data_IF_152526514897
#
_entry.id   IF_152526514897
#
_cell.length_a   1.000
_cell.length_b   1.000
_cell.length_c   1.000
_cell.angle_alpha   90.00
_cell.angle_beta   90.00
_cell.angle_gamma   90.00
#
_symmetry.space_group_name_H-M   'P 1'
#
loop_
_entity.id
_entity.type
_entity.pdbx_description
1 polymer ?
#
# COMPACT_ATOMS: atom_id res chain seq x y z
N UNK A 1 -7.18 -12.41 10.16
CA UNK A 1 -6.14 -11.46 10.46
C UNK A 1 -4.97 -12.55 10.31
N UNK A 2 -4.20 -11.98 9.37
CA UNK A 2 -2.99 -12.81 9.27
C UNK A 2 -1.99 -11.92 10.22
N UNK A 3 -0.81 -12.40 10.66
CA UNK A 3 0.11 -11.86 11.63
C UNK A 3 1.47 -12.22 11.34
N UNK A 4 1.74 -11.94 10.34
CA UNK A 4 3.09 -11.70 9.62
C UNK A 4 3.76 -10.64 8.86
N UNK A 5 5.17 -10.04 10.01
CA UNK A 5 5.38 -9.00 8.67
C UNK A 5 6.44 -9.66 7.54
N UNK A 6 5.98 -9.87 6.76
CA UNK A 6 6.06 -9.82 5.13
C UNK A 6 4.99 -9.79 4.51
N UNK A 7 5.61 -9.07 3.26
CA UNK A 7 5.03 -9.03 1.74
C UNK A 7 4.33 -10.75 1.34
N UNK A 8 5.14 -11.44 1.89
CA UNK A 8 4.54 -12.88 1.44
C UNK A 8 2.78 -12.77 1.97
N UNK A 9 2.88 -12.09 3.13
CA UNK A 9 1.06 -11.64 3.69
C UNK A 9 0.60 -11.24 3.02
N UNK A 10 0.73 -9.90 2.33
CA UNK A 10 -0.33 -9.63 1.29
C UNK A 10 -0.70 -10.10 0.16
N UNK A 11 0.39 -10.83 -0.48
CA UNK A 11 -0.34 -12.03 -1.50
C UNK A 11 -1.43 -13.00 -1.01
N UNK A 12 -0.65 -13.18 0.08
CA UNK A 12 -1.99 -14.16 0.92
C UNK A 12 -3.13 -13.87 0.81
N UNK A 13 -3.54 -12.70 1.42
CA UNK A 13 -4.72 -11.22 1.86
C UNK A 13 -5.38 -11.27 0.46
N UNK A 14 -4.75 -11.19 -0.72
CA UNK A 14 -5.01 -10.75 -2.03
C UNK A 14 -6.16 -11.99 -2.36
N UNK A 15 -5.02 -13.43 -2.45
CA UNK A 15 -5.66 -14.36 -3.07
C UNK A 15 -7.02 -14.60 -2.55
N UNK A 16 -8.11 -14.61 -1.15
CA UNK A 16 -9.32 -14.95 -0.60
C UNK A 16 -10.08 -13.71 -1.60
N UNK A 17 -9.63 -12.13 -1.40
CA UNK A 17 -10.53 -11.72 -2.67
C UNK A 17 -10.73 -11.71 -3.71
N UNK A 18 -9.62 -11.58 -4.57
CA UNK A 18 -9.97 -12.37 -5.69
C UNK A 18 -11.11 -13.46 -6.34
N UNK A 19 -10.58 -14.39 -5.43
CA UNK A 19 -11.80 -15.57 -5.46
C UNK A 19 -12.76 -15.45 -5.16
N UNK A 20 -13.11 -14.39 -4.35
CA UNK A 20 -14.77 -14.47 -4.02
C UNK A 20 -15.11 -12.66 -4.66
N UNK A 21 -14.21 -12.07 -4.77
CA UNK A 21 -15.02 -10.82 -6.07
C UNK A 21 -15.50 -11.45 -7.43
N UNK A 22 -16.93 -10.98 -7.53
CA UNK A 22 -17.87 -10.98 -8.78
C UNK A 22 -16.67 -10.30 -10.03
N UNK A 23 -15.99 -9.12 -9.92
CA UNK A 23 -15.89 -8.28 -10.37
C UNK A 23 -14.32 -7.43 -10.72
N UNK A 24 -13.80 -6.77 -10.88
CA UNK A 24 -12.80 -6.16 -10.62
C UNK A 24 -11.99 -5.63 -8.97
N UNK A 25 -11.32 -6.00 -8.72
CA UNK A 25 -10.52 -5.72 -7.65
C UNK A 25 -9.46 -4.49 -7.92
N UNK A 26 -9.73 -3.24 -7.45
CA UNK A 26 -8.91 -2.42 -7.35
C UNK A 26 -7.20 -2.38 -6.47
N UNK A 27 -6.68 -1.66 -6.19
CA UNK A 27 -5.67 -1.65 -5.16
C UNK A 27 -5.01 -0.61 -4.84
N UNK A 28 -4.85 -0.31 -3.48
CA UNK A 28 -3.92 0.98 -2.66
C UNK A 28 -3.12 0.73 -2.22
N UNK A 29 -1.96 0.86 -2.72
CA UNK A 29 -0.54 0.56 -2.01
C UNK A 29 0.14 1.87 -1.66
N UNK A 30 0.06 1.60 -0.07
CA UNK A 30 1.48 2.24 0.55
C UNK A 30 2.67 2.01 0.57
N UNK A 31 3.68 2.89 0.40
CA UNK A 31 4.96 1.78 0.28
C UNK A 31 6.13 2.48 -0.31
N UNK A 32 7.17 2.24 0.43
CA UNK A 32 8.32 2.74 -0.02
C UNK A 32 9.22 2.79 -1.41
N UNK A 33 8.62 1.16 -1.95
CA UNK A 33 9.08 0.70 -2.63
C UNK A 33 8.05 -0.01 -3.66
N UNK A 34 8.09 -0.40 -5.09
CA UNK A 34 6.66 -0.98 -6.02
C UNK A 34 7.07 -2.28 -5.44
N UNK A 35 7.77 -3.11 -5.22
CA UNK A 35 7.36 -4.75 -4.69
C UNK A 35 6.72 -5.26 -5.93
N UNK A 36 7.26 -5.37 -6.96
CA UNK A 36 6.70 -5.41 -8.47
C UNK A 36 7.76 -6.25 -9.20
N UNK A 37 9.06 -6.78 -8.48
CA UNK A 37 10.21 -7.42 -9.36
C UNK A 37 9.42 -8.52 -9.80
N UNK A 38 10.02 -8.93 -11.37
CA UNK A 38 9.70 -10.74 -12.26
C UNK A 38 10.40 -11.37 -10.79
N UNK A 39 11.32 -11.50 -10.25
CA UNK A 39 11.28 -12.17 -9.30
C UNK A 39 11.42 -11.82 -7.41
N UNK A 40 11.75 -12.53 -6.79
CA UNK A 40 11.57 -12.54 -5.47
C UNK A 40 13.05 -12.13 -5.13
N UNK A 41 13.30 -10.91 -4.03
CA UNK A 41 14.07 -10.35 -3.93
C UNK A 41 15.17 -11.03 -3.37
N UNK A 42 14.65 -11.49 -2.35
CA UNK A 42 15.59 -12.53 -1.22
C UNK A 42 16.34 -14.11 -1.76
N UNK A 43 15.29 -14.57 -2.74
CA UNK A 43 15.32 -16.02 -2.96
C UNK A 43 16.23 -16.15 -4.22
N UNK A 44 15.67 -15.13 -5.06
CA UNK A 44 15.75 -15.02 -6.40
C UNK A 44 14.81 -15.52 -7.23
N UNK A 45 13.57 -15.99 -7.02
CA UNK A 45 12.90 -17.26 -7.44
C UNK A 45 11.58 -16.73 -7.83
N UNK A 46 10.82 -16.74 -9.35
CA UNK A 46 10.08 -16.03 -9.78
C UNK A 46 8.46 -16.89 -9.31
N UNK A 47 8.91 -17.95 -8.32
CA UNK A 47 7.50 -18.90 -8.18
C UNK A 47 7.13 -18.35 -6.84
N UNK A 48 7.95 -17.85 -6.22
CA UNK A 48 7.64 -17.29 -4.86
C UNK A 48 7.35 -16.06 -4.78
N UNK A 49 5.78 -15.70 -4.01
CA UNK A 49 5.33 -14.52 -3.31
C UNK A 49 6.36 -13.97 -2.22
N UNK A 50 7.22 -13.20 -2.59
CA UNK A 50 7.84 -12.38 -1.55
C UNK A 50 8.71 -11.58 -1.39
N UNK A 51 9.53 -10.68 -0.45
CA UNK A 51 10.12 -9.25 -0.56
C UNK A 51 10.34 -8.54 -2.57
N UNK A 52 9.76 -8.00 -2.99
CA UNK A 52 9.60 -7.44 -3.72
C UNK A 52 9.65 -7.48 -5.27
N UNK A 53 8.03 -8.42 -4.93
CA UNK A 53 7.95 -9.63 -5.88
C UNK A 53 6.21 -9.53 -6.01
N UNK A 54 6.07 -9.53 -4.32
CA UNK A 54 3.99 -9.85 -4.40
C UNK A 54 3.29 -9.18 -4.87
N UNK A 55 3.02 -7.81 -5.31
CA UNK A 55 2.35 -7.16 -6.85
C UNK A 55 2.63 -7.80 -7.97
N UNK A 56 3.60 -8.48 -8.34
CA UNK A 56 4.20 -9.16 -9.76
C UNK A 56 2.97 -10.17 -9.94
N UNK A 57 3.55 -10.90 -8.42
CA UNK A 57 2.61 -12.13 -8.61
C UNK A 57 1.04 -11.98 -8.14
N UNK A 58 0.53 -11.15 -7.76
CA UNK A 58 -0.56 -10.68 -7.56
C UNK A 58 -1.41 -10.52 -8.89
N UNK A 59 -1.04 -9.42 -9.73
CA UNK A 59 -1.47 -8.88 -10.97
C UNK A 59 -1.14 -10.31 -12.08
N UNK A 60 -0.31 -11.34 -11.35
CA UNK A 60 0.13 -12.59 -12.94
C UNK A 60 -0.69 -13.94 -12.28
N UNK A 61 -1.13 -13.40 -11.19
CA UNK A 61 -1.68 -14.62 -10.53
C UNK A 61 -3.46 -14.78 -10.60
N UNK A 62 -3.96 -13.44 -10.57
CA UNK A 62 -5.51 -12.67 -10.50
C UNK A 62 -5.77 -12.02 -11.35
N UNK A 63 -6.41 -12.75 -12.42
CA UNK A 63 -6.54 -11.73 -13.61
C UNK A 63 -7.73 -10.69 -13.54
N UNK A 64 -8.61 -11.07 -12.51
CA UNK A 64 -9.24 -9.93 -11.61
C UNK A 64 -8.73 -8.26 -10.91
N UNK A 65 -7.37 -8.54 -10.79
CA UNK A 65 -6.92 -7.29 -10.40
C UNK A 65 -6.34 -6.79 -10.85
N UNK A 66 -6.91 -5.57 -11.38
CA UNK A 66 -7.07 -4.71 -12.38
C UNK A 66 -5.86 -3.25 -12.26
N UNK A 67 -4.87 -3.47 -12.92
CA UNK A 67 -3.79 -2.63 -12.96
C UNK A 67 -3.97 -1.06 -13.50
N UNK A 68 -5.40 -1.09 -14.05
CA UNK A 68 -5.54 0.89 -14.14
C UNK A 68 -6.09 1.33 -12.81
N UNK A 69 -6.72 -0.05 -11.95
CA UNK A 69 -6.87 0.41 -10.73
C UNK A 69 -6.34 0.54 -9.51
N UNK A 70 -4.39 0.26 -10.05
CA UNK A 70 -3.84 0.30 -9.13
C UNK A 70 -3.11 1.87 -9.10
N UNK A 71 -3.22 2.41 -7.70
CA UNK A 71 -2.80 3.48 -6.48
C UNK A 71 -1.99 3.55 -6.23
N UNK A 72 -0.33 3.64 -6.40
CA UNK A 72 0.38 3.61 -5.63
C UNK A 72 1.42 4.71 -5.44
N UNK A 73 1.84 4.35 -3.70
CA UNK A 73 1.71 5.98 -3.12
C UNK A 73 2.86 5.77 -2.52
N UNK A 74 4.01 6.72 -2.10
CA UNK A 74 5.13 7.16 -1.30
C UNK A 74 6.13 6.91 -1.77
N UNK A 75 6.36 5.74 -2.71
CA UNK A 75 7.69 5.22 -3.34
C UNK A 75 8.74 6.27 -3.20
N UNK A 76 10.06 6.40 -3.12
CA UNK A 76 11.49 7.30 -3.06
C UNK A 76 12.65 6.25 -2.99
N UNK A 77 12.23 4.82 -2.43
CA UNK A 77 13.26 4.03 -2.62
C UNK A 77 13.78 3.77 -4.03
N UNK A 78 15.54 2.87 -3.83
CA UNK A 78 16.05 3.17 -5.05
C UNK A 78 16.17 1.87 -5.23
N UNK A 79 15.54 0.75 -5.03
CA UNK A 79 15.43 -0.48 -5.12
C UNK A 79 14.55 -0.99 -6.59
N UNK A 80 13.65 -0.68 -6.74
CA UNK A 80 12.70 -0.74 -8.57
C UNK A 80 13.81 -0.45 -9.59
N UNK A 81 13.64 -1.15 -10.33
CA UNK A 81 13.73 -0.98 -11.88
C UNK A 81 13.02 0.17 -12.52
N UNK A 82 13.80 1.47 -13.19
CA UNK A 82 12.74 1.97 -13.97
C UNK A 82 11.95 1.41 -14.73
N UNK A 83 12.14 0.05 -15.51
CA UNK A 83 11.78 -0.57 -16.71
C UNK A 83 10.69 -0.86 -15.63
N UNK A 84 10.53 -1.49 -14.53
CA UNK A 84 9.31 -2.27 -13.88
C UNK A 84 8.47 -0.94 -13.67
N UNK A 85 9.01 0.41 -13.18
CA UNK A 85 7.88 1.00 -13.05
C UNK A 85 6.97 2.04 -14.33
N UNK A 86 7.97 1.87 -15.27
CA UNK A 86 7.54 2.49 -16.53
C UNK A 86 6.41 1.54 -17.17
N UNK A 87 6.24 0.08 -16.74
CA UNK A 87 5.42 -0.79 -17.42
C UNK A 87 4.32 -1.03 -16.97
N UNK A 88 4.07 -0.85 -15.36
CA UNK A 88 2.94 -0.44 -14.78
C UNK A 88 2.15 0.45 -15.24
N UNK A 89 2.72 1.78 -15.73
CA UNK A 89 2.46 3.30 -15.82
C UNK A 89 1.70 2.87 -17.29
N UNK A 90 2.26 2.75 -17.69
CA UNK A 90 1.74 2.34 -19.45
C UNK A 90 0.57 1.40 -19.46
N UNK A 91 0.96 0.71 -18.90
CA UNK A 91 -0.70 -0.28 -18.27
C UNK A 91 -1.79 0.42 -17.56
N UNK A 92 -1.45 1.76 -17.14
CA UNK A 92 -2.68 2.53 -16.77
C UNK A 92 -2.20 2.44 -14.96
N UNK A 93 -1.46 1.86 -14.08
CA UNK A 93 -1.18 2.16 -13.01
C UNK A 93 -1.02 3.97 -12.43
N UNK A 94 -1.90 4.39 -11.38
CA UNK A 94 -1.82 6.04 -10.92
C UNK A 94 -0.26 5.50 -10.00
N UNK A 95 0.50 6.46 -10.13
CA UNK A 95 1.80 6.41 -9.46
C UNK A 95 2.38 7.79 -8.89
N UNK A 96 1.80 8.06 -7.36
CA UNK A 96 2.48 9.19 -6.29
C UNK A 96 3.28 9.18 -5.63
N UNK A 97 4.79 9.21 -6.25
CA UNK A 97 6.02 9.46 -5.22
C UNK A 97 5.69 10.24 -4.21
N UNK A 98 6.61 10.49 -3.33
CA UNK A 98 6.81 11.05 -2.07
C UNK A 98 6.61 12.87 -2.52
N UNK A 99 7.36 12.66 -3.13
CA UNK A 99 8.57 14.09 -4.15
C UNK A 99 6.81 14.93 -4.54
N UNK A 100 6.15 14.26 -5.54
CA UNK A 100 4.62 14.50 -6.02
C UNK A 100 3.79 14.93 -5.26
N UNK A 101 3.54 14.11 -4.26
CA UNK A 101 2.66 14.46 -3.28
C UNK A 101 3.15 15.37 -2.28
N UNK A 102 4.26 15.52 -1.98
CA UNK A 102 4.98 17.06 -1.29
C UNK A 102 4.62 17.88 -1.43
N UNK A 103 5.07 18.21 -3.02
CA UNK A 103 5.18 19.50 -4.04
C UNK A 103 3.85 19.75 -4.60
N UNK A 104 3.20 19.08 -4.92
CA UNK A 104 2.11 19.50 -5.87
C UNK A 104 0.91 19.10 -5.69
N UNK A 105 0.15 17.86 -4.30
CA UNK A 105 -0.49 17.51 -4.62
C UNK A 105 -0.78 17.75 -2.86
N UNK A 106 -0.14 17.99 -1.68
CA UNK A 106 -0.47 17.34 -0.31
C UNK A 106 -1.43 16.17 -0.43
N UNK A 107 -1.51 15.89 1.07
CA UNK A 107 -2.79 15.05 1.67
C UNK A 107 -4.35 14.92 0.87
N UNK A 108 -4.68 16.48 0.73
CA UNK A 108 -5.78 16.72 0.29
C UNK A 108 -6.02 16.56 -0.73
N UNK A 109 -4.87 16.48 -1.70
CA UNK A 109 -4.73 16.40 -3.34
C UNK A 109 -4.89 14.95 -3.73
N UNK A 110 -4.05 14.49 -2.84
CA UNK A 110 -3.66 12.56 -2.74
C UNK A 110 -5.02 12.00 -2.24
N UNK A 111 -6.08 12.35 -1.42
CA UNK A 111 -7.27 11.72 -1.10
C UNK A 111 -8.27 11.87 -2.14
N UNK A 112 -8.27 12.93 -3.28
CA UNK A 112 -8.99 13.06 -4.26
C UNK A 112 -8.60 11.96 -5.14
N UNK A 113 -7.12 11.24 -5.36
CA UNK A 113 -6.78 10.43 -6.09
C UNK A 113 -7.17 8.71 -6.36
N UNK A 114 -7.07 8.64 -4.73
CA UNK A 114 -7.64 7.74 -4.70
C UNK A 114 -8.69 6.65 -5.03
N UNK A 115 -9.46 7.88 -6.13
CA UNK A 115 -10.72 7.47 -6.74
C UNK A 115 -10.65 6.47 -7.68
N UNK A 116 -9.47 6.45 -8.49
CA UNK A 116 -8.96 5.38 -9.59
C UNK A 116 -9.09 3.80 -9.33
N UNK A 117 -8.48 4.00 -7.46
CA UNK A 117 -8.66 1.98 -7.14
C UNK A 117 -10.07 1.95 -7.08
N UNK A 118 -11.10 2.90 -7.06
CA UNK A 118 -12.38 2.47 -7.16
C UNK A 118 -13.20 2.02 -8.10
N UNK A 119 -12.75 3.48 -9.60
CA UNK A 119 -13.71 2.95 -11.02
C UNK A 119 -14.21 2.03 -11.36
N UNK A 120 -14.98 1.61 -11.49
CA UNK A 120 -15.71 0.35 -11.90
C UNK A 120 -15.19 -1.24 -11.24
N UNK A 121 -14.62 -0.90 -10.14
CA UNK A 121 -13.88 -2.28 -9.24
C UNK A 121 -14.78 -2.42 -7.94
N UNK A 122 -15.39 -3.91 -8.39
CA UNK A 122 -16.21 -4.15 -6.96
C UNK A 122 -15.60 -4.23 -5.70
N UNK A 123 -14.38 -5.00 -5.45
CA UNK A 123 -13.73 -4.90 -4.09
C UNK A 123 -12.56 -4.08 -4.54
N UNK A 124 -11.54 -3.08 -3.15
CA UNK A 124 -10.72 -2.87 -3.20
C UNK A 124 -10.08 -3.39 -2.24
N UNK A 125 -8.48 -3.85 -2.34
CA UNK A 125 -7.45 -4.42 -1.56
C UNK A 125 -6.54 -3.01 -0.93
N UNK A 126 -6.16 -2.93 0.07
CA UNK A 126 -5.28 -1.80 1.07
C UNK A 126 -4.42 -2.60 1.53
N UNK A 127 -3.03 -2.07 1.13
CA UNK A 127 -2.06 -2.88 1.40
C UNK A 127 -0.75 -1.78 2.20
N UNK A 128 -0.79 -1.42 3.29
CA UNK A 128 -0.07 -0.42 4.10
C UNK A 128 1.72 -1.55 4.58
N UNK A 129 2.35 -0.79 3.72
CA UNK A 129 3.74 -0.98 3.91
C UNK A 129 4.31 0.34 5.17
N UNK A 130 4.48 -0.11 6.83
CA UNK A 130 4.89 0.59 7.16
C UNK A 130 5.90 1.77 6.95
N UNK A 131 6.94 1.27 6.22
CA UNK A 131 8.14 2.01 5.49
C UNK A 131 7.73 2.77 4.77
N UNK A 132 6.67 3.29 4.43
CA UNK A 132 5.89 4.68 4.22
C UNK A 132 6.21 5.90 4.77
N UNK A 133 6.58 5.41 6.26
CA UNK A 133 6.57 6.42 7.07
C UNK A 133 8.05 6.93 6.95
N UNK A 134 8.31 8.12 7.31
CA UNK A 134 9.92 8.94 7.49
C UNK A 134 10.41 8.21 8.34
N UNK A 135 11.80 7.83 7.76
CA UNK A 135 12.71 6.99 8.75
C UNK A 135 13.62 7.53 8.95
N UNK A 136 13.93 8.97 9.10
CA UNK A 136 15.03 9.86 9.60
C UNK A 136 14.55 10.67 11.05
N UNK A 137 14.09 9.92 11.96
CA UNK A 137 13.86 10.08 12.86
C UNK A 137 15.39 10.80 13.95
N UNK A 138 15.67 11.95 15.17
CA UNK A 138 16.46 12.44 15.79
C UNK A 138 17.44 11.10 16.59
N UNK A 139 16.90 10.28 16.49
CA UNK A 139 17.56 9.30 17.86
C UNK A 139 17.39 7.45 16.65
N UNK A 140 18.80 7.01 17.04
CA UNK A 140 18.90 5.54 16.01
C UNK A 140 17.60 4.98 17.12
N UNK A 141 16.89 4.02 16.25
CA UNK A 141 15.85 3.36 16.87
C UNK A 141 14.07 3.66 16.72
N UNK A 142 14.58 5.27 16.60
CA UNK A 142 13.07 6.01 16.04
C UNK A 142 12.75 5.45 14.65
N UNK A 143 13.02 4.31 14.32
CA UNK A 143 12.39 3.68 12.77
C UNK A 143 11.14 3.40 12.69
N UNK A 144 10.06 4.23 12.17
CA UNK A 144 8.95 4.15 12.12
C UNK A 144 8.20 2.92 11.19
N UNK A 145 9.00 2.53 10.56
CA UNK A 145 9.20 1.24 9.46
C UNK A 145 10.13 0.30 9.01
N UNK A 146 10.33 -0.49 9.00
CA UNK A 146 11.25 -1.34 9.05
C UNK A 146 11.66 -1.12 7.72
N UNK A 147 13.05 -0.91 7.06
CA UNK A 147 13.65 -0.42 5.76
C UNK A 147 13.16 0.74 4.84
N UNK A 148 12.50 1.91 6.44
CA UNK A 148 12.07 3.04 5.88
C UNK A 148 13.17 4.07 5.53
N UNK A 149 12.94 4.42 4.19
CA UNK A 149 13.88 5.66 3.78
C UNK A 149 13.17 7.49 4.22
N UNK A 150 14.07 8.08 4.04
CA UNK A 150 13.67 9.65 4.64
C UNK A 150 12.31 9.78 3.28
N UNK A 151 11.88 11.05 4.20
CA UNK A 151 10.96 12.17 3.26
C UNK A 151 9.73 11.32 3.52
N UNK A 152 9.36 9.98 4.19
CA UNK A 152 8.47 9.52 4.53
C UNK A 152 7.08 10.29 4.80
N UNK A 153 5.38 9.53 4.41
CA UNK A 153 4.86 10.05 4.98
C UNK A 153 4.97 10.67 6.76
N UNK A 154 3.98 11.85 7.46
CA UNK A 154 3.82 11.73 8.85
C UNK A 154 2.76 10.84 9.23
N UNK A 155 2.55 10.65 10.67
CA UNK A 155 1.53 10.10 10.87
C UNK A 155 -0.07 10.74 10.48
N UNK A 156 0.01 12.23 11.08
CA UNK A 156 -0.73 12.79 10.38
C UNK A 156 -1.56 12.55 8.50
N UNK A 157 -0.59 12.34 8.01
CA UNK A 157 -0.99 12.14 6.56
C UNK A 157 -1.63 10.45 6.05
N UNK A 158 -0.74 9.84 7.09
CA UNK A 158 -0.97 8.58 6.78
C UNK A 158 -2.71 8.24 7.47
N UNK A 159 -2.65 8.78 8.36
CA UNK A 159 -3.62 8.78 9.21
C UNK A 159 -5.25 9.63 8.34
N UNK A 160 -5.01 10.90 7.97
CA UNK A 160 -5.67 11.62 7.01
C UNK A 160 -5.98 10.53 5.74
N UNK A 161 -4.95 9.42 5.29
CA UNK A 161 -5.25 8.75 3.99
C UNK A 161 -6.20 7.87 4.74
N UNK A 162 -5.87 6.83 5.50
CA UNK A 162 -6.53 5.67 6.05
C UNK A 162 -8.26 6.27 6.24
N UNK A 163 -8.43 7.65 6.73
CA UNK A 163 -9.82 8.11 7.04
C UNK A 163 -10.71 8.20 5.64
N UNK A 164 -10.30 8.95 4.71
CA UNK A 164 -10.70 9.04 3.15
C UNK A 164 -10.80 7.37 2.89
N UNK A 165 -9.85 6.63 2.82
CA UNK A 165 -10.03 5.00 2.23
C UNK A 165 -11.18 4.43 3.16
N UNK A 166 -11.16 4.88 4.51
CA UNK A 166 -12.56 3.73 4.96
C UNK A 166 -14.12 4.84 4.82
N UNK A 167 -13.99 6.18 4.33
CA UNK A 167 -15.41 6.48 3.67
C UNK A 167 -15.53 6.17 2.26
N UNK A 168 -14.84 5.23 1.78
CA UNK A 168 -15.12 5.10 0.16
C UNK A 168 -14.80 3.47 0.31
N UNK A 169 -14.73 3.03 1.66
CA UNK A 169 -14.65 1.60 1.46
C UNK A 169 -13.55 0.75 0.95
N UNK A 170 -13.36 -1.20 1.58
CA UNK A 170 -12.46 -1.51 1.02
C UNK A 170 -12.94 -2.83 1.89
N UNK A 171 -12.50 -4.09 0.42
CA UNK A 171 -12.51 -5.35 1.19
C UNK A 171 -11.78 -5.89 2.14
N UNK A 172 -10.36 -5.45 2.20
CA UNK A 172 -9.45 -5.94 2.89
C UNK A 172 -8.00 -5.07 2.92
N UNK A 173 -7.00 -5.45 4.25
CA UNK A 173 -6.15 -5.00 4.26
C UNK A 173 -5.09 -5.45 4.67
N UNK A 174 -3.69 -5.16 4.61
CA UNK A 174 -2.50 -5.81 5.32
C UNK A 174 -1.84 -4.76 5.50
N UNK A 175 -1.09 -5.23 6.91
CA UNK A 175 -0.18 -4.23 7.35
C UNK A 175 1.20 -5.59 7.37
N UNK A 176 2.48 -4.62 6.76
CA UNK A 176 3.55 -5.24 6.90
C UNK A 176 5.37 -4.37 7.02
N UNK A 177 6.15 -4.43 7.07
CA UNK A 177 7.59 -3.72 7.26
C UNK A 177 7.19 -3.18 9.02
N UNK A 178 6.51 -4.05 10.24
CA UNK A 178 6.44 -3.43 11.39
C UNK A 178 7.81 -3.62 12.01
N UNK A 179 8.25 -3.01 12.86
CA UNK A 179 9.46 -2.90 13.29
C UNK A 179 9.08 -3.46 14.78
N UNK A 180 9.90 -4.74 15.10
CA UNK A 180 9.74 -5.38 15.75
C UNK A 180 9.77 -4.48 17.08
N UNK A 181 9.19 -4.13 18.13
CA UNK A 181 9.33 -3.61 19.70
C UNK A 181 9.10 -2.19 19.20
N UNK A 182 8.64 -1.81 18.05
CA UNK A 182 8.31 -0.50 17.77
C UNK A 182 7.24 -0.21 18.44
N UNK A 183 7.07 0.67 19.70
CA UNK A 183 5.64 0.99 20.70
C UNK A 183 4.88 1.90 19.68
N UNK A 184 5.80 3.05 18.87
CA UNK A 184 5.35 4.23 18.22
C UNK A 184 4.44 3.55 16.56
N UNK A 185 5.03 2.82 16.20
CA UNK A 185 4.13 1.81 15.24
C UNK A 185 3.03 1.13 15.21
N UNK A 186 3.06 0.20 16.07
CA UNK A 186 2.07 -0.42 16.79
C UNK A 186 1.00 0.48 17.42
N UNK A 187 1.56 1.58 17.78
CA UNK A 187 0.33 2.85 18.26
C UNK A 187 -0.26 3.33 17.20
N UNK A 188 0.38 4.03 16.41
CA UNK A 188 0.31 4.52 14.56
C UNK A 188 -0.86 3.52 13.86
N UNK A 189 -0.64 2.00 13.83
CA UNK A 189 -1.12 1.03 13.42
C UNK A 189 -2.56 1.18 13.85
N UNK A 190 -2.92 1.16 15.12
CA UNK A 190 -4.13 1.77 15.81
C UNK A 190 -5.12 2.84 14.91
N UNK A 191 -4.37 3.38 15.19
CA UNK A 191 -4.86 4.95 15.27
C UNK A 191 -5.61 4.93 13.56
N UNK A 192 -4.88 3.87 12.53
CA UNK A 192 -5.00 4.03 10.62
C UNK A 192 -6.12 3.17 10.97
N UNK A 193 -6.22 1.80 11.76
CA UNK A 193 -7.60 1.15 12.31
C UNK A 193 -8.91 1.80 12.80
N UNK A 194 -8.38 2.55 13.89
CA UNK A 194 -9.36 3.37 14.51
C UNK A 194 -9.89 4.30 13.10
N UNK A 195 -9.26 5.22 12.38
CA UNK A 195 -9.79 5.91 11.01
C UNK A 195 -10.46 5.82 10.06
N UNK A 196 -10.01 4.18 9.93
CA UNK A 196 -10.58 3.62 8.99
C UNK A 196 -11.93 3.40 8.93
N UNK A 197 -12.34 2.55 10.44
CA UNK A 197 -13.60 2.23 11.31
C UNK A 197 -14.38 3.75 10.67
N UNK A 198 -14.07 4.71 11.34
CA UNK A 198 -14.32 5.82 11.42
C UNK A 198 -14.93 6.69 10.00
N UNK A 199 -13.87 6.50 9.28
CA UNK A 199 -14.73 6.46 7.69
C UNK A 199 -15.70 5.98 7.22
N UNK A 200 -15.41 4.42 7.39
CA UNK A 200 -16.68 3.68 7.27
C UNK A 200 -17.66 3.89 8.07
N UNK A 201 -18.28 3.99 9.39
CA UNK A 201 -19.01 4.87 9.86
C UNK A 201 -20.06 6.14 9.33
N UNK A 202 -18.85 6.89 8.63
CA UNK A 202 -19.90 8.39 8.12
C UNK A 202 -20.14 7.90 6.53
N UNK A 203 -19.87 6.72 5.75
CA UNK A 203 -20.47 6.35 4.61
C UNK A 203 -21.58 5.47 4.82
N UNK A 204 -21.89 5.02 6.16
CA UNK A 204 -23.42 3.96 6.31
C UNK A 204 -24.55 5.31 6.71
N UNK A 205 -23.92 6.19 6.81
CA UNK A 205 -24.92 7.06 7.40
C UNK A 205 -25.35 8.38 6.64
N UNK A 206 -24.64 8.23 5.21
CA UNK A 206 -25.28 9.21 4.02
C UNK A 206 -26.59 7.88 3.06
#
# INVERSE_FOLDING_TARGET
VVGQNSPCSSYAIAKPIAERSAGKVGMISTDTHWDSRPIDYLTGDERIAGSGNWKSKTFSSFANFSIPNLVEIGERGMLEEASVVRNYMQRGAHFYPMWKVRSELGIAGLCKELRHAYEGTDDVYVHFDMDILGGAGPAPGDILGELAEPMGMSDYEIIRLAHEIGKRGLTGMSFICIPPGSMVTYRLIVYIIAFLIAGLALSRSD
#
